data_IF_085155149577
#
_entry.id   IF_085155149577
#
_cell.length_a   1.000
_cell.length_b   1.000
_cell.length_c   1.000
_cell.angle_alpha   90.00
_cell.angle_beta   90.00
_cell.angle_gamma   90.00
#
_symmetry.space_group_name_H-M   'P 1'
#
loop_
_entity.id
_entity.type
_entity.pdbx_description
1 polymer ?
#
# COMPACT_ATOMS: atom_id res chain seq x y z
N UNK A 1 -2.45 1.28 -10.01
CA UNK A 1 -2.02 1.00 -8.47
C UNK A 1 -2.46 2.48 -7.61
N UNK A 2 -3.49 2.86 -7.21
CA UNK A 2 -3.81 3.63 -6.63
C UNK A 2 -2.53 4.52 -5.30
N UNK A 3 -2.24 5.73 -5.37
CA UNK A 3 -0.82 5.23 -4.08
C UNK A 3 -1.38 6.48 -2.77
N UNK A 4 -2.62 6.23 -2.26
CA UNK A 4 -3.13 7.01 -1.58
C UNK A 4 -4.07 6.34 -0.40
N UNK A 5 -4.77 7.06 -0.45
CA UNK A 5 -6.00 6.13 0.45
C UNK A 5 -6.03 4.94 -0.89
N UNK A 6 -6.05 3.85 -0.77
CA UNK A 6 -6.12 2.68 -1.19
C UNK A 6 -7.94 2.28 -1.34
N UNK A 7 -8.68 2.64 -2.45
CA UNK A 7 -9.93 2.34 -2.20
C UNK A 7 -10.14 0.63 -2.80
N UNK A 8 -9.88 -0.20 -1.65
CA UNK A 8 -9.76 -1.52 -1.98
C UNK A 8 -10.87 -2.23 -2.31
N UNK A 9 -11.55 -1.82 -3.72
CA UNK A 9 -12.70 -2.89 -3.92
C UNK A 9 -13.00 -3.87 -3.89
N UNK A 10 -13.46 -4.64 -2.92
CA UNK A 10 -14.02 -5.86 -2.37
C UNK A 10 -15.05 -6.25 -3.61
N UNK A 11 -14.76 -7.79 -4.25
CA UNK A 11 -16.16 -8.18 -4.80
C UNK A 11 -17.25 -8.47 -4.01
N UNK A 12 -18.16 -8.73 -4.85
CA UNK A 12 -19.46 -8.57 -3.87
C UNK A 12 -19.99 -9.84 -2.85
N UNK A 13 -19.91 -8.98 -1.60
CA UNK A 13 -19.98 -10.27 -0.09
C UNK A 13 -18.87 -10.76 0.33
N UNK A 14 -17.76 -10.45 -0.04
CA UNK A 14 -16.32 -10.93 0.38
C UNK A 14 -15.66 -9.46 0.97
N UNK A 15 -15.64 -9.28 2.06
CA UNK A 15 -14.74 -8.25 2.79
C UNK A 15 -13.64 -8.33 3.06
N UNK A 16 -13.01 -8.69 1.61
CA UNK A 16 -11.43 -8.63 1.70
C UNK A 16 -10.77 -8.95 0.19
N UNK A 17 -9.65 -8.55 0.01
CA UNK A 17 -8.91 -8.80 -1.45
C UNK A 17 -8.05 -9.34 -1.24
N UNK A 18 -7.83 -10.37 -2.20
CA UNK A 18 -6.57 -11.17 -1.84
C UNK A 18 -5.87 -11.40 -2.96
N UNK A 19 -4.51 -11.10 -3.20
CA UNK A 19 -3.36 -10.63 -4.34
C UNK A 19 -2.58 -12.02 -4.15
N UNK A 20 -1.98 -12.71 -5.19
CA UNK A 20 -0.78 -13.01 -5.36
C UNK A 20 0.65 -12.00 -6.10
N UNK A 21 1.25 -12.02 -5.41
CA UNK A 21 2.33 -11.37 -5.59
C UNK A 21 3.42 -12.07 -5.78
N UNK A 22 4.10 -11.92 -6.89
CA UNK A 22 5.28 -12.83 -7.26
C UNK A 22 6.10 -11.82 -8.20
N UNK A 23 7.30 -12.21 -8.39
CA UNK A 23 8.41 -11.69 -9.17
C UNK A 23 9.11 -12.12 -10.24
N UNK A 24 8.19 -11.71 -11.52
CA UNK A 24 9.52 -11.86 -12.79
C UNK A 24 9.78 -10.52 -13.14
N UNK A 25 10.64 -10.10 -12.76
CA UNK A 25 11.55 -8.43 -13.16
C UNK A 25 10.62 -7.66 -12.92
N UNK A 26 9.92 -7.25 -11.88
CA UNK A 26 8.77 -5.97 -11.60
C UNK A 26 9.20 -6.03 -10.04
N UNK A 27 9.94 -4.62 -9.78
CA UNK A 27 10.16 -4.60 -8.66
C UNK A 27 8.82 -4.36 -7.89
N UNK A 28 8.62 -5.23 -6.72
CA UNK A 28 7.44 -5.27 -6.11
C UNK A 28 7.52 -4.08 -4.55
N UNK A 29 7.99 -2.46 -5.88
CA UNK A 29 7.91 -1.61 -4.47
C UNK A 29 6.30 -0.95 -4.49
N UNK A 30 6.04 -1.10 -3.71
CA UNK A 30 4.73 -0.18 -3.20
C UNK A 30 5.56 0.97 -2.31
N UNK A 31 4.85 2.61 -3.09
CA UNK A 31 5.19 3.89 -2.11
C UNK A 31 4.68 3.87 -0.68
N UNK A 32 5.02 5.06 0.02
CA UNK A 32 4.35 5.33 1.21
C UNK A 32 2.93 5.48 0.56
N UNK A 33 1.83 4.87 1.52
CA UNK A 33 0.78 5.00 0.92
C UNK A 33 -0.31 4.10 3.07
N UNK A 34 -1.43 4.83 2.61
CA UNK A 34 -2.63 4.15 3.57
C UNK A 34 -3.72 3.56 3.35
N UNK A 35 -4.32 3.11 3.55
CA UNK A 35 -6.03 2.65 3.45
C UNK A 35 -6.93 1.81 4.77
N UNK A 36 -8.14 1.87 4.92
CA UNK A 36 -8.76 1.38 5.72
C UNK A 36 -8.86 0.11 5.74
N UNK A 37 -7.91 -0.61 5.56
CA UNK A 37 -8.08 -2.20 5.84
C UNK A 37 -6.98 -2.81 6.68
N UNK A 38 -6.82 -3.80 7.58
CA UNK A 38 -5.79 -4.90 7.50
C UNK A 38 -4.75 -5.02 6.43
N UNK A 39 -3.24 -5.05 6.78
CA UNK A 39 -2.94 -5.47 5.30
C UNK A 39 -2.33 -6.61 6.05
N UNK A 40 -1.75 -7.64 5.51
CA UNK A 40 -1.31 -8.73 5.80
C UNK A 40 -0.40 -9.31 4.52
N UNK A 41 0.81 -9.17 4.03
CA UNK A 41 1.77 -9.59 3.23
C UNK A 41 2.39 -11.10 4.16
N UNK A 42 2.23 -12.08 3.34
CA UNK A 42 2.97 -13.42 3.92
C UNK A 42 3.69 -13.83 2.81
N UNK A 43 4.80 -13.68 3.37
CA UNK A 43 6.20 -13.81 2.67
C UNK A 43 6.15 -15.58 2.29
N UNK A 44 6.32 -16.09 1.28
CA UNK A 44 6.22 -17.40 0.71
C UNK A 44 7.52 -17.50 0.19
N UNK A 45 8.19 -16.90 -0.32
CA UNK A 45 9.69 -16.81 -0.86
C UNK A 45 10.30 -15.49 -1.27
N UNK A 46 11.63 -15.42 -0.29
CA UNK A 46 12.46 -14.29 -0.40
C UNK A 46 12.47 -12.90 0.43
N UNK A 47 11.71 -12.12 0.84
CA UNK A 47 12.05 -10.67 1.81
C UNK A 47 11.13 -10.06 1.48
N UNK A 48 10.12 -9.35 2.23
CA UNK A 48 9.85 -7.92 1.97
C UNK A 48 10.36 -7.11 3.22
N UNK A 49 11.10 -6.33 2.87
CA UNK A 49 11.48 -4.74 3.49
C UNK A 49 10.12 -3.69 3.63
N UNK A 50 10.18 -2.81 4.55
CA UNK A 50 9.47 -1.95 4.62
C UNK A 50 9.14 -0.82 5.94
N UNK A 51 8.38 -0.29 5.81
CA UNK A 51 8.46 1.13 7.06
C UNK A 51 6.68 1.19 7.10
N UNK A 52 6.39 1.34 8.99
CA UNK A 52 5.02 1.44 9.40
C UNK A 52 5.16 2.47 10.10
N UNK A 53 4.62 3.87 10.12
CA UNK A 53 4.59 4.75 10.72
C UNK A 53 5.70 5.29 10.67
N UNK A 54 7.08 5.34 10.32
CA UNK A 54 8.28 5.29 9.82
C UNK A 54 8.75 4.53 10.39
N UNK A 55 9.10 3.24 10.98
CA UNK A 55 9.57 2.48 11.99
C UNK A 55 9.35 1.37 10.58
N UNK A 56 11.00 0.81 10.64
CA UNK A 56 11.58 -0.29 9.48
C UNK A 56 11.09 -1.78 10.24
N UNK A 57 10.45 -2.47 9.06
CA UNK A 57 9.82 -3.98 9.09
C UNK A 57 10.38 -4.69 8.03
N UNK A 58 10.75 -5.88 8.57
CA UNK A 58 10.82 -6.89 7.64
C UNK A 58 10.15 -8.21 7.44
N UNK A 59 9.78 -8.76 6.76
CA UNK A 59 9.82 -10.74 6.76
C UNK A 59 10.14 -10.86 5.41
N UNK A 60 10.13 -12.31 6.20
CA UNK A 60 10.43 -13.73 4.86
C UNK A 60 9.65 -14.60 5.58
N UNK A 61 10.09 -15.73 4.73
CA UNK A 61 9.35 -17.13 4.73
C UNK A 61 9.13 -17.36 5.66
N UNK A 62 7.61 -17.49 5.57
CA UNK A 62 6.42 -18.19 6.42
C UNK A 62 6.34 -16.70 7.49
N UNK A 63 7.16 -15.78 7.55
CA UNK A 63 6.65 -14.66 8.05
C UNK A 63 5.24 -13.47 7.58
N UNK A 64 4.71 -12.76 8.19
CA UNK A 64 3.96 -12.18 8.02
C UNK A 64 4.28 -10.23 8.34
N UNK A 65 4.47 -9.95 7.18
CA UNK A 65 4.23 -8.22 7.36
C UNK A 65 3.12 -7.58 7.54
N UNK A 66 2.81 -7.07 8.58
CA UNK A 66 1.48 -6.79 9.47
C UNK A 66 1.52 -4.90 9.11
N UNK A 67 0.45 -4.60 8.75
CA UNK A 67 -0.26 -3.27 9.25
C UNK A 67 -1.44 -2.88 9.41
N UNK A 68 -1.36 -2.19 10.66
CA UNK A 68 -3.16 -1.80 11.15
C UNK A 68 -3.96 -0.76 9.68
N UNK A 69 -4.89 -1.10 10.50
CA UNK A 69 -6.29 -0.20 9.70
C UNK A 69 -5.68 1.46 9.82
N UNK A 70 -5.46 2.17 8.55
CA UNK A 70 -5.13 3.54 8.54
C UNK A 70 -3.43 3.37 8.97
N UNK A 71 -2.93 2.87 8.80
CA UNK A 71 -1.41 3.08 9.72
C UNK A 71 -0.47 3.77 7.70
N UNK A 72 0.49 4.40 7.92
CA UNK A 72 1.21 4.95 6.93
C UNK A 72 2.37 4.13 6.63
N UNK A 73 2.13 3.49 5.23
CA UNK A 73 3.08 2.18 5.22
C UNK A 73 3.80 2.15 3.64
N UNK A 74 5.16 1.70 3.63
CA UNK A 74 5.62 1.39 2.10
C UNK A 74 5.98 -0.10 2.20
N UNK A 75 6.45 -0.67 1.26
CA UNK A 75 6.68 -1.75 0.95
C UNK A 75 7.70 -2.16 -0.03
N UNK A 76 9.16 -2.87 0.14
CA UNK A 76 9.94 -3.27 -1.04
C UNK A 76 10.61 -4.28 -1.11
N UNK A 77 10.11 -5.04 -1.99
CA UNK A 77 10.60 -6.42 -1.89
C UNK A 77 11.80 -6.58 -3.39
N UNK A 78 12.01 -5.18 -3.80
CA UNK A 78 13.08 -4.88 -5.19
C UNK A 78 14.48 -5.58 -5.09
N UNK A 79 14.50 -5.80 -3.84
CA UNK A 79 16.00 -6.51 -3.30
C UNK A 79 16.11 -7.80 -3.75
N UNK A 80 15.37 -8.80 -4.05
CA UNK A 80 15.33 -10.12 -4.17
C UNK A 80 15.13 -10.41 -5.34
N UNK A 81 16.12 -11.71 -5.85
CA UNK A 81 15.94 -12.15 -7.26
C UNK A 81 14.44 -13.02 -7.53
N UNK A 82 14.10 -13.61 -6.15
CA UNK A 82 12.75 -14.21 -6.06
C UNK A 82 12.00 -13.38 -5.41
N UNK A 83 10.50 -13.20 -5.21
CA UNK A 83 9.85 -13.10 -4.24
C UNK A 83 8.35 -13.44 -4.33
N UNK A 84 7.96 -13.96 -3.69
CA UNK A 84 6.59 -14.76 -3.53
C UNK A 84 5.84 -14.28 -2.53
N UNK A 85 4.44 -13.47 -2.26
CA UNK A 85 3.73 -13.24 -1.48
C UNK A 85 2.09 -13.69 -1.38
N UNK A 86 1.46 -13.54 -0.45
CA UNK A 86 -0.15 -13.55 -0.38
C UNK A 86 -0.56 -12.62 0.28
N UNK A 87 -0.86 -11.34 -0.62
CA UNK A 87 -1.51 -10.27 0.30
C UNK A 87 -2.76 -10.20 0.54
N UNK A 88 -3.46 -9.95 1.93
CA UNK A 88 -5.13 -9.96 2.22
C UNK A 88 -5.10 -9.00 3.27
N UNK A 89 -5.45 -8.13 2.16
CA UNK A 89 -6.22 -6.96 2.51
C UNK A 89 -7.68 -7.20 3.32
N UNK A 90 -8.31 -6.90 4.63
CA UNK A 90 -8.51 -6.94 5.29
C UNK A 90 -9.46 -6.06 5.54
N UNK A 91 -10.72 -5.51 5.41
CA UNK A 91 -12.01 -4.58 5.77
C UNK A 91 -12.14 -4.84 7.14
N UNK A 92 -11.66 -3.53 7.32
CA UNK A 92 -11.66 -3.26 9.28
C UNK A 92 -13.49 -3.32 9.74
N UNK A 93 -14.29 -3.04 8.49
CA UNK A 93 -15.88 -2.84 9.02
C UNK A 93 -16.36 -4.55 9.34
N UNK A 94 -15.46 -5.81 9.15
CA UNK A 94 -15.61 -6.60 9.84
C UNK A 94 -15.22 -7.05 11.69
N UNK A 95 -14.21 -6.16 11.39
CA UNK A 95 -14.30 -6.11 12.84
C UNK A 95 -14.75 -5.64 14.00
N UNK A 96 -15.60 -4.25 13.09
CA UNK A 96 -16.57 -3.18 13.40
C UNK A 96 -17.62 -3.98 14.09
N UNK A 97 -17.91 -5.32 13.21
CA UNK A 97 -19.43 -5.77 13.61
C UNK A 97 -19.10 -6.06 14.88
N UNK A 98 -18.35 -6.72 15.55
CA UNK A 98 -17.42 -7.28 16.61
C UNK A 98 -17.42 -6.53 17.50
N UNK A 99 -16.36 -5.22 17.63
CA UNK A 99 -15.97 -4.72 18.82
C UNK A 99 -15.88 -2.74 18.34
N UNK A 100 -16.71 -2.33 19.37
CA UNK A 100 -17.63 -0.85 19.04
C UNK A 100 -16.18 0.25 19.31
N UNK A 101 -15.56 -0.37 19.95
CA UNK A 101 -13.99 0.33 20.47
C UNK A 101 -12.89 -0.16 19.50
N UNK A 102 -12.57 -0.05 18.49
CA UNK A 102 -11.95 -0.50 17.92
C UNK A 102 -11.07 0.38 17.36
N UNK A 103 -11.46 1.49 17.61
CA UNK A 103 -10.50 2.61 17.39
C UNK A 103 -9.44 3.13 18.53
N UNK A 104 -10.18 2.10 19.44
CA UNK A 104 -9.24 2.30 20.88
C UNK A 104 -7.83 1.26 20.61
N UNK A 105 -8.53 0.21 19.90
CA UNK A 105 -7.01 -0.65 19.98
C UNK A 105 -5.99 -1.11 18.56
N UNK A 106 -5.03 -1.54 18.87
CA UNK A 106 -4.48 -2.07 17.68
C UNK A 106 -4.26 -3.49 17.57
N UNK A 107 -3.57 -3.25 16.94
CA UNK A 107 -3.20 -5.37 16.75
C UNK A 107 -1.83 -5.44 16.87
N UNK A 108 -1.25 -6.19 17.38
CA UNK A 108 0.14 -6.58 17.66
C UNK A 108 0.19 -8.07 16.78
N UNK A 109 0.89 -8.20 15.82
CA UNK A 109 1.28 -9.96 15.49
C UNK A 109 3.18 -9.78 15.77
N UNK A 110 3.46 -10.50 16.90
CA UNK A 110 4.50 -11.43 17.29
C UNK A 110 5.33 -12.03 16.16
N UNK A 111 6.78 -11.54 15.90
CA UNK A 111 7.40 -12.78 14.74
C UNK A 111 7.53 -14.25 15.67
N UNK A 112 7.30 -15.26 14.71
CA UNK A 112 7.61 -16.30 15.13
C UNK A 112 6.29 -16.98 15.92
N UNK A 113 5.69 -16.03 16.69
CA UNK A 113 4.15 -16.36 17.60
C UNK A 113 3.26 -17.37 16.94
N UNK A 114 2.79 -18.64 18.02
CA UNK A 114 1.71 -19.59 17.30
C UNK A 114 0.78 -18.53 16.78
N UNK A 115 0.10 -16.91 17.17
CA UNK A 115 -0.59 -16.20 16.50
C UNK A 115 -0.29 -16.37 15.01
N UNK A 116 1.02 -15.94 14.84
CA UNK A 116 1.75 -15.55 13.33
C UNK A 116 1.50 -16.94 12.20
N UNK A 117 1.39 -17.85 12.88
CA UNK A 117 1.36 -19.59 12.26
C UNK A 117 -0.06 -19.29 11.83
N UNK A 118 -1.05 -19.45 12.97
CA UNK A 118 -2.31 -19.63 12.41
C UNK A 118 -2.72 -18.75 11.84
N UNK A 119 -2.75 -17.81 11.67
CA UNK A 119 -3.13 -16.41 10.63
C UNK A 119 -2.42 -17.20 8.96
N UNK A 120 -1.23 -16.86 9.48
CA UNK A 120 -0.22 -17.22 8.19
C UNK A 120 -1.04 -18.48 7.04
N UNK A 121 -1.53 -19.30 7.53
CA UNK A 121 -2.25 -20.81 7.72
C UNK A 121 -3.30 -20.25 6.94
N UNK A 122 -4.19 -19.54 7.97
CA UNK A 122 -5.88 -19.26 7.63
C UNK A 122 -5.28 -18.56 6.18
N UNK A 123 -4.79 -17.59 5.98
CA UNK A 123 -4.33 -16.65 4.70
C UNK A 123 -3.59 -17.54 3.69
N UNK A 124 -2.93 -18.55 3.68
CA UNK A 124 -2.62 -19.63 2.58
C UNK A 124 -3.89 -20.71 2.28
N UNK A 125 -4.97 -20.70 3.27
CA UNK A 125 -6.50 -21.32 2.71
C UNK A 125 -7.30 -20.54 2.22
N UNK A 126 -7.54 -19.24 2.31
CA UNK A 126 -8.32 -18.08 1.59
C UNK A 126 -7.90 -18.29 0.17
N UNK A 127 -6.41 -18.15 0.12
CA UNK A 127 -5.76 -17.66 -1.10
C UNK A 127 -6.29 -19.08 -2.19
N UNK A 128 -6.17 -20.63 -1.13
CA UNK A 128 -6.47 -21.74 -2.04
C UNK A 128 -7.81 -21.79 -2.43
N UNK A 129 -8.71 -21.51 -1.60
CA UNK A 129 -10.20 -21.20 -1.89
C UNK A 129 -10.85 -20.24 -2.62
N UNK A 130 -9.51 -19.32 -3.14
CA UNK A 130 -10.05 -17.91 -4.55
C UNK A 130 -9.96 -18.95 -5.45
N UNK A 131 -8.37 -19.25 -5.41
CA UNK A 131 -7.91 -20.17 -6.41
C UNK A 131 -8.51 -21.30 -7.43
N UNK A 132 -9.45 -22.06 -6.55
CA UNK A 132 -10.28 -23.12 -7.11
C UNK A 132 -11.67 -22.60 -7.51
N UNK A 133 -12.53 -22.20 -6.48
CA UNK A 133 -13.74 -21.47 -6.74
C UNK A 133 -14.65 -22.08 -7.03
N UNK A 134 -14.45 -23.23 -5.80
CA UNK A 134 -15.56 -24.37 -5.61
C UNK A 134 -16.95 -23.61 -5.27
N UNK A 135 -18.06 -24.77 -5.07
CA UNK A 135 -19.36 -24.81 -4.66
C UNK A 135 -19.62 -23.91 -3.47
N UNK A 136 -20.02 -22.49 -2.75
CA UNK A 136 -20.03 -22.31 -1.81
C UNK A 136 -18.56 -21.78 -1.66
N UNK A 137 -17.44 -21.46 -2.39
CA UNK A 137 -16.36 -21.28 -1.94
C UNK A 137 -15.67 -20.07 -0.87
N UNK A 138 -17.25 -18.89 -1.54
CA UNK A 138 -17.72 -17.43 -0.66
C UNK A 138 -17.71 -17.92 1.07
N UNK A 139 -18.80 -18.83 1.10
CA UNK A 139 -19.18 -19.10 2.76
C UNK A 139 -17.75 -19.73 3.46
N UNK A 140 -17.07 -20.27 3.02
CA UNK A 140 -16.03 -20.92 3.45
C UNK A 140 -14.43 -19.90 3.62
N UNK A 141 -14.46 -18.74 3.03
CA UNK A 141 -13.71 -17.65 2.66
C UNK A 141 -14.12 -16.79 3.70
N UNK A 142 -15.39 -16.93 4.19
CA UNK A 142 -16.16 -15.83 5.70
C UNK A 142 -16.04 -16.23 6.41
N UNK A 143 -15.81 -17.90 6.56
CA UNK A 143 -15.27 -18.90 7.80
C UNK A 143 -14.04 -18.48 8.22
N UNK A 144 -13.02 -18.66 7.29
CA UNK A 144 -11.39 -18.24 7.58
C UNK A 144 -11.28 -16.95 7.56
N UNK A 145 -12.06 -15.83 7.03
CA UNK A 145 -11.74 -14.18 7.85
C UNK A 145 -12.06 -14.16 9.00
N UNK A 146 -13.51 -14.71 9.32
CA UNK A 146 -13.59 -14.45 10.76
C UNK A 146 -12.95 -15.32 11.77
N UNK A 147 -12.14 -16.19 11.30
CA UNK A 147 -11.32 -16.80 12.41
C UNK A 147 -10.02 -16.26 12.47
N UNK A 148 -9.92 -15.29 11.41
CA UNK A 148 -8.51 -14.24 11.17
C UNK A 148 -8.82 -13.26 12.03
N UNK A 149 -10.21 -12.65 12.48
CA UNK A 149 -10.71 -11.66 13.16
C UNK A 149 -10.46 -11.72 14.64
N UNK A 150 -11.18 -13.23 14.98
CA UNK A 150 -10.71 -14.02 16.37
C UNK A 150 -9.73 -13.99 16.97
N UNK A 151 -8.74 -14.48 16.17
CA UNK A 151 -7.47 -14.34 16.57
C UNK A 151 -6.85 -12.53 16.89
N UNK A 152 -7.22 -11.67 15.91
CA UNK A 152 -6.98 -10.41 15.90
C UNK A 152 -7.17 -9.95 17.46
N UNK A 153 -8.68 -10.56 17.50
CA UNK A 153 -9.52 -9.90 19.12
C UNK A 153 -8.99 -10.34 19.72
N UNK A 154 -9.25 -11.07 20.00
CA UNK A 154 -8.46 -12.05 21.68
C UNK A 154 -7.23 -12.60 21.75
N UNK A 155 -6.22 -12.12 21.34
CA UNK A 155 -5.06 -12.64 20.98
C UNK A 155 -3.86 -11.52 20.58
N UNK A 156 -4.32 -10.77 19.71
CA UNK A 156 -3.47 -10.30 19.55
C UNK A 156 -3.65 -8.28 19.75
N UNK A 157 -4.82 -7.84 20.33
CA UNK A 157 -5.36 -6.81 20.56
C UNK A 157 -4.45 -6.10 21.48
N UNK A 158 -3.84 -4.75 21.44
CA UNK A 158 -3.30 -4.61 23.09
C UNK A 158 -4.00 -2.77 22.69
N UNK A 159 -4.52 -2.28 24.03
CA UNK A 159 -4.81 -0.78 24.30
C UNK A 159 -4.29 0.03 23.58
N UNK A 160 -4.42 1.05 22.99
CA UNK A 160 -4.26 2.36 22.63
C UNK A 160 -3.13 3.42 23.72
N UNK A 161 -3.81 2.70 24.91
CA UNK A 161 -4.11 3.88 26.46
C UNK A 161 -2.44 4.42 27.29
N UNK A 162 -1.83 3.83 26.48
CA UNK A 162 -0.47 4.32 27.14
C UNK A 162 0.06 5.41 26.49
N UNK A 163 0.71 6.86 27.40
CA UNK A 163 0.96 7.56 26.81
C UNK A 163 0.43 8.76 25.89
N UNK A 164 -0.81 9.16 26.79
CA UNK A 164 -1.66 10.27 26.27
C UNK A 164 -1.08 11.29 25.04
N UNK A 165 -0.10 12.07 25.72
CA UNK A 165 0.46 13.51 25.26
C UNK A 165 1.27 12.94 24.30
N UNK A 166 2.22 11.95 24.05
CA UNK A 166 2.88 11.65 23.00
C UNK A 166 2.14 11.62 21.70
N UNK A 167 0.99 10.00 22.14
CA UNK A 167 0.10 10.39 21.05
C UNK A 167 -0.54 10.95 20.42
N UNK A 168 -0.82 12.03 21.55
CA UNK A 168 -1.53 13.16 20.58
C UNK A 168 -1.21 13.82 19.62
N UNK A 169 0.49 13.65 20.31
CA UNK A 169 1.25 14.64 18.96
C UNK A 169 1.16 13.69 17.91
N UNK A 170 1.54 12.77 17.78
CA UNK A 170 2.16 11.15 16.70
C UNK A 170 0.74 11.35 15.95
N UNK A 171 -0.49 10.68 16.33
CA UNK A 171 -2.00 10.92 15.87
C UNK A 171 -2.17 12.41 15.37
N UNK A 172 -1.84 13.36 15.52
CA UNK A 172 -2.30 15.21 14.71
C UNK A 172 -0.60 14.57 13.86
N UNK A 173 0.78 14.48 14.35
CA UNK A 173 1.02 14.53 12.86
C UNK A 173 0.93 13.51 11.52
N UNK A 174 0.16 12.22 11.89
CA UNK A 174 -0.02 11.13 11.75
C UNK A 174 -1.87 11.86 10.49
N UNK A 175 -2.76 12.61 11.25
CA UNK A 175 -3.48 12.76 10.08
C UNK A 175 -3.11 13.96 9.31
N UNK A 176 -2.17 15.02 9.84
CA UNK A 176 -1.59 15.78 9.19
C UNK A 176 -0.89 15.55 7.33
N UNK A 177 0.12 14.58 7.84
CA UNK A 177 0.91 13.82 6.80
C UNK A 177 0.16 13.14 5.68
N UNK A 178 -1.01 12.39 6.26
CA UNK A 178 -2.32 11.85 5.43
C UNK A 178 -3.00 13.27 4.40
N UNK A 179 -3.33 14.06 5.40
CA UNK A 179 -4.22 15.03 4.31
C UNK A 179 -3.45 15.48 3.55
N UNK A 180 -1.54 15.66 4.08
CA UNK A 180 -0.86 16.14 2.82
C UNK A 180 -0.99 15.61 1.57
N UNK A 181 -0.77 14.56 1.91
CA UNK A 181 -0.46 13.20 1.41
C UNK A 181 -2.04 13.27 0.22
N UNK A 182 -3.19 13.64 0.19
CA UNK A 182 -4.57 12.85 -0.13
C UNK A 182 -4.85 14.23 -1.26
N UNK A 183 -4.23 15.15 -0.86
CA UNK A 183 -3.83 16.34 -1.35
C UNK A 183 -3.34 16.00 -2.88
N UNK A 184 -2.13 16.01 -2.90
CA UNK A 184 -1.00 16.07 -3.83
C UNK A 184 -1.97 15.32 -4.53
N UNK A 185 -2.40 13.76 -3.96
CA UNK A 185 -3.14 12.64 -5.29
C UNK A 185 -3.84 13.41 -6.01
N UNK A 186 -4.68 14.10 -5.39
CA UNK A 186 -5.93 14.62 -6.04
C UNK A 186 -5.14 15.86 -6.90
N UNK A 187 -5.01 16.16 -6.46
CA UNK A 187 -4.11 17.43 -7.33
C UNK A 187 -2.84 17.03 -8.27
N UNK A 188 -2.19 16.04 -8.36
CA UNK A 188 -0.36 15.55 -8.92
C UNK A 188 -0.65 16.20 -10.29
N UNK A 189 -1.78 16.33 -11.03
CA UNK A 189 -1.50 17.08 -12.61
C UNK A 189 -1.47 18.47 -12.29
N UNK A 190 -1.71 19.21 -10.99
CA UNK A 190 -1.49 20.81 -10.98
C UNK A 190 0.30 21.17 -10.62
N UNK A 191 0.85 22.18 -11.05
CA UNK A 191 1.87 22.87 -10.34
C UNK A 191 2.00 22.50 -9.19
N UNK A 192 2.09 21.76 -8.25
CA UNK A 192 2.43 22.17 -7.10
C UNK A 192 3.65 22.00 -6.65
N UNK A 193 3.76 23.02 -5.65
CA UNK A 193 5.34 23.36 -5.02
C UNK A 193 4.70 23.10 -3.68
N UNK A 194 6.29 23.63 -2.80
CA UNK A 194 6.91 23.58 -1.38
C UNK A 194 5.67 24.57 -0.74
N UNK A 195 5.78 25.81 -1.38
CA UNK A 195 5.05 26.68 -1.18
C UNK A 195 3.31 26.44 -1.29
N UNK A 196 2.88 26.20 -2.04
CA UNK A 196 1.58 26.00 -1.93
C UNK A 196 1.00 24.91 -0.88
N UNK A 197 1.65 23.98 -0.97
CA UNK A 197 1.46 23.02 -0.20
C UNK A 197 1.55 23.59 1.56
N UNK A 198 2.46 24.05 1.42
CA UNK A 198 2.60 25.02 3.10
C UNK A 198 1.21 25.98 2.99
N UNK A 199 0.88 26.91 2.19
CA UNK A 199 -0.24 27.70 2.13
C UNK A 199 -1.28 26.47 2.66
N UNK A 200 -1.65 25.80 2.09
CA UNK A 200 -2.61 24.45 2.20
C UNK A 200 -2.58 24.07 3.36
N UNK A 201 -1.54 23.48 3.98
CA UNK A 201 -1.40 22.83 5.36
C UNK A 201 -1.38 24.16 6.48
N UNK A 202 -1.46 25.29 6.40
CA UNK A 202 -1.11 26.42 7.25
C UNK A 202 -0.14 26.56 7.86
N UNK A 203 1.12 26.07 7.11
CA UNK A 203 2.72 25.76 7.15
C UNK A 203 3.75 27.05 6.57
N UNK A 204 4.85 27.14 6.98
CA UNK A 204 5.78 28.07 6.22
C UNK A 204 6.04 26.50 5.19
N UNK A 205 6.89 27.27 4.42
CA UNK A 205 7.64 26.29 3.27
C UNK A 205 8.41 25.30 4.27
N UNK A 206 9.29 26.22 4.78
CA UNK A 206 10.86 25.43 5.34
C UNK A 206 10.15 24.26 6.42
N UNK A 207 9.22 25.19 6.64
CA UNK A 207 8.27 24.30 8.24
C UNK A 207 7.47 22.76 7.55
N UNK A 208 6.89 22.88 6.08
CA UNK A 208 6.28 21.85 5.72
C UNK A 208 7.42 21.04 4.88
N UNK A 209 7.89 21.92 4.18
CA UNK A 209 9.50 20.78 3.80
C UNK A 209 9.85 19.73 4.71
N UNK A 210 10.04 20.34 6.29
CA UNK A 210 10.90 19.91 7.24
C UNK A 210 9.96 18.42 7.53
N UNK A 211 8.71 19.16 8.32
CA UNK A 211 7.60 17.93 8.09
C UNK A 211 7.22 16.69 7.53
N UNK A 212 6.99 17.42 6.19
CA UNK A 212 7.10 16.20 4.88
C UNK A 212 7.99 14.99 5.04
N UNK A 213 9.56 15.55 4.84
CA UNK A 213 10.35 14.27 4.96
C UNK A 213 10.65 14.11 6.27
N UNK A 214 10.20 14.29 7.50
CA UNK A 214 10.62 13.55 8.63
C UNK A 214 9.18 12.61 9.34
N UNK A 215 7.83 12.69 8.13
CA UNK A 215 6.64 12.04 7.97
C UNK A 215 6.91 11.10 7.20
N UNK A 216 7.40 11.62 6.06
CA UNK A 216 7.07 10.41 4.91
C UNK A 216 8.15 10.17 4.34
N UNK A 217 9.52 10.04 5.24
CA UNK A 217 10.54 9.40 5.03
C UNK A 217 11.74 9.87 3.57
N UNK A 218 10.82 10.59 3.14
CA UNK A 218 10.96 11.36 1.47
C UNK A 218 11.05 12.71 1.65
N UNK A 219 11.43 13.50 0.33
CA UNK A 219 11.03 14.77 0.23
C UNK A 219 9.88 15.19 -0.86
N UNK A 220 8.92 16.10 -0.57
CA UNK A 220 8.12 16.47 -1.43
C UNK A 220 8.06 16.32 -2.87
N UNK A 221 9.16 16.36 -3.34
CA UNK A 221 9.15 16.54 -4.86
C UNK A 221 9.56 15.14 -5.48
N UNK A 222 10.43 14.30 -4.57
CA UNK A 222 11.00 12.76 -4.78
C UNK A 222 9.18 11.86 -4.68
N UNK A 223 8.69 11.97 -3.68
CA UNK A 223 6.86 11.71 -3.44
C UNK A 223 6.15 12.10 -4.60
N UNK A 224 5.88 13.63 -5.02
CA UNK A 224 5.23 13.90 -5.85
C UNK A 224 5.31 13.35 -7.73
N UNK A 225 6.92 13.41 -7.74
CA UNK A 225 7.53 12.82 -9.02
C UNK A 225 7.40 11.11 -9.15
N UNK A 226 6.84 10.52 -7.41
CA UNK A 226 6.61 9.08 -7.82
C UNK A 226 5.26 8.92 -8.12
N UNK A 227 4.35 9.36 -7.61
CA UNK A 227 3.11 9.61 -7.62
C UNK A 227 2.81 9.64 -9.32
N UNK A 228 3.47 10.59 -9.99
CA UNK A 228 3.12 11.47 -11.30
C UNK A 228 3.63 9.94 -12.30
N UNK A 229 4.76 9.73 -11.98
CA UNK A 229 4.84 8.25 -12.63
C UNK A 229 4.32 6.84 -12.30
N UNK A 230 3.44 6.87 -11.45
CA UNK A 230 2.39 5.23 -11.02
C UNK A 230 1.55 5.86 -12.30
N UNK A 231 1.07 6.90 -11.90
CA UNK A 231 -0.26 7.53 -12.74
C UNK A 231 0.29 7.24 -14.23
N UNK A 232 1.38 7.53 -14.69
CA UNK A 232 1.76 7.33 -15.85
C UNK A 232 1.82 6.29 -16.45
N UNK A 233 2.39 5.37 -15.50
CA UNK A 233 1.86 3.84 -15.95
C UNK A 233 0.71 3.27 -15.94
N UNK A 234 -0.36 3.72 -15.02
CA UNK A 234 -1.59 3.17 -15.26
C UNK A 234 -1.98 3.82 -17.12
N UNK A 235 -2.06 4.86 -17.21
CA UNK A 235 -2.10 5.23 -18.18
C UNK A 235 -1.74 5.21 -19.78
N UNK A 236 -0.50 4.47 -19.43
CA UNK A 236 0.31 3.26 -20.56
C UNK A 236 -0.35 1.95 -20.42
N UNK A 237 -0.39 1.40 -19.52
CA UNK A 237 -1.09 0.05 -19.59
C UNK A 237 -2.61 0.47 -19.78
N UNK A 238 -3.42 1.42 -19.49
CA UNK A 238 -4.79 1.12 -20.01
C UNK A 238 -5.27 1.74 -21.38
N UNK A 239 -4.79 2.60 -22.01
CA UNK A 239 -4.53 3.47 -23.10
C UNK A 239 -3.60 3.39 -24.31
N UNK A 240 -3.81 3.91 -25.44
CA UNK A 240 -3.32 4.03 -26.61
C UNK A 240 -2.53 5.99 -26.81
N UNK A 241 -2.70 6.76 -25.70
CA UNK A 241 -2.28 7.68 -25.87
C UNK A 241 -0.74 8.25 -25.89
N UNK A 242 -0.61 9.09 -26.75
CA UNK A 242 0.85 9.22 -26.91
C UNK A 242 1.29 9.42 -25.67
N UNK A 243 3.24 9.09 -25.61
CA UNK A 243 4.07 9.35 -24.42
C UNK A 243 3.74 10.51 -23.99
N UNK A 244 3.85 11.41 -25.11
CA UNK A 244 4.05 13.01 -24.66
C UNK A 244 2.65 13.48 -24.04
N UNK A 245 1.69 13.12 -24.29
CA UNK A 245 0.37 13.12 -23.80
C UNK A 245 0.38 12.73 -22.41
N UNK A 246 0.90 11.51 -22.19
CA UNK A 246 0.44 11.18 -21.12
C UNK A 246 1.86 11.96 -19.81
N UNK A 247 2.73 12.56 -20.31
CA UNK A 247 3.84 12.76 -19.52
C UNK A 247 2.95 14.11 -18.80
N UNK A 248 2.01 14.78 -19.94
CA UNK A 248 1.42 16.26 -19.78
C UNK A 248 0.28 16.11 -18.60
N UNK A 249 -0.68 15.08 -18.92
CA UNK A 249 -1.65 14.71 -18.38
C UNK A 249 -1.06 14.03 -16.85
N UNK A 250 0.10 13.87 -16.30
CA UNK A 250 0.66 13.36 -15.76
C UNK A 250 0.88 14.50 -14.82
N UNK A 251 1.08 15.74 -14.97
CA UNK A 251 1.69 16.70 -14.32
C UNK A 251 3.29 17.04 -14.72
N UNK A 252 3.76 16.09 -15.54
CA UNK A 252 5.14 16.78 -15.82
C UNK A 252 5.49 17.92 -16.40
N UNK A 253 6.59 18.34 -15.83
CA UNK A 253 6.97 19.67 -16.78
C UNK A 253 7.46 20.12 -18.31
N UNK A 254 7.61 18.55 -18.55
CA UNK A 254 8.01 18.26 -20.07
C UNK A 254 8.53 16.63 -19.99
N UNK A 255 8.44 16.41 -21.37
CA UNK A 255 8.36 14.90 -21.48
C UNK A 255 9.72 14.47 -20.90
N UNK A 256 10.95 14.85 -21.19
CA UNK A 256 12.74 14.87 -20.97
C UNK A 256 12.40 14.04 -19.02
N UNK A 257 11.36 15.09 -18.20
CA UNK A 257 11.75 14.61 -16.83
C UNK A 257 11.23 13.34 -16.84
N UNK A 258 9.95 13.21 -17.33
CA UNK A 258 8.89 11.94 -17.30
C UNK A 258 9.48 10.74 -17.74
N UNK A 259 10.49 10.70 -18.98
CA UNK A 259 11.06 9.51 -19.27
C UNK A 259 12.43 8.91 -18.20
N UNK A 260 13.15 10.02 -17.49
CA UNK A 260 13.96 10.04 -16.75
C UNK A 260 13.28 9.37 -15.30
N UNK A 261 12.21 9.71 -14.72
CA UNK A 261 11.53 9.17 -13.54
C UNK A 261 11.21 8.21 -13.51
N UNK A 262 10.62 8.27 -14.94
CA UNK A 262 10.05 6.70 -15.21
C UNK A 262 11.00 5.79 -15.63
N UNK A 263 12.23 5.97 -15.78
CA UNK A 263 13.13 4.82 -16.40
C UNK A 263 13.73 4.47 -14.50
N UNK A 264 13.99 6.05 -13.86
CA UNK A 264 14.65 5.64 -12.39
C UNK A 264 13.74 4.52 -11.61
N UNK A 265 12.29 5.07 -11.68
CA UNK A 265 11.33 4.00 -10.94
C UNK A 265 11.21 2.53 -11.88
N UNK A 266 10.99 2.11 -12.94
CA UNK A 266 10.72 1.10 -13.36
C UNK A 266 11.95 0.83 -14.35
N UNK A 267 13.06 0.97 -14.81
CA UNK A 267 14.37 0.44 -15.37
C UNK A 267 14.37 0.60 -16.78
N UNK A 268 12.89 1.29 -17.32
CA UNK A 268 13.19 1.61 -18.60
C UNK A 268 12.30 2.13 -18.99
N UNK A 269 12.43 2.93 -20.59
CA UNK A 269 11.61 4.01 -21.33
C UNK A 269 10.23 4.15 -21.18
N UNK A 270 8.90 4.66 -20.91
CA UNK A 270 7.49 4.53 -21.13
C UNK A 270 7.54 3.89 -22.50
N UNK A 271 7.72 3.89 -23.47
CA UNK A 271 7.58 3.01 -24.77
C UNK A 271 7.74 1.74 -24.45
N UNK A 272 9.04 1.18 -24.15
CA UNK A 272 9.61 0.25 -24.19
C UNK A 272 8.92 -0.18 -23.29
N UNK A 273 8.26 0.04 -22.01
CA UNK A 273 7.32 -0.34 -21.06
C UNK A 273 6.00 -1.12 -21.87
N UNK A 274 5.46 -0.16 -22.29
CA UNK A 274 4.42 -0.06 -23.26
C UNK A 274 3.90 -1.19 -23.93
N UNK A 275 5.10 -1.17 -25.23
CA UNK A 275 5.46 -2.14 -25.79
C UNK A 275 5.28 -4.03 -25.46
N UNK A 276 6.60 -3.84 -24.15
CA UNK A 276 6.45 -5.09 -23.73
C UNK A 276 4.67 -5.29 -22.64
N UNK A 277 4.10 -4.54 -22.29
CA UNK A 277 2.80 -4.75 -21.95
C UNK A 277 1.59 -5.08 -22.49
N UNK A 278 1.65 -4.40 -23.74
CA UNK A 278 0.93 -4.90 -25.29
C UNK A 278 1.27 -6.31 -25.32
N UNK A 279 2.29 -6.92 -25.36
CA UNK A 279 2.64 -8.18 -26.06
C UNK A 279 2.19 -9.25 -24.87
N UNK A 280 2.70 -9.26 -23.45
CA UNK A 280 2.14 -9.56 -22.42
C UNK A 280 1.03 -10.36 -22.46
N UNK A 281 -0.46 -9.06 -22.93
CA UNK A 281 -1.69 -8.89 -23.03
C UNK A 281 -1.95 -9.89 -24.39
N UNK A 282 -1.13 -9.67 -25.24
CA UNK A 282 -1.75 -10.52 -26.38
C UNK A 282 -1.46 -12.17 -26.11
N UNK A 283 -0.04 -12.21 -25.40
CA UNK A 283 -0.07 -13.85 -25.04
C UNK A 283 -1.01 -14.50 -24.10
N UNK A 284 -2.11 -13.43 -23.81
CA UNK A 284 -2.78 -14.14 -22.55
C UNK A 284 -4.49 -14.20 -23.05
N UNK A 285 -4.88 -13.72 -24.43
CA UNK A 285 -5.47 -13.47 -25.44
C UNK A 285 -5.18 -15.22 -26.26
#
# INVERSE_FOLDING_TARGET
>A
MEYYQEMVETEAGIPARIYYGGTGRDKLYYPLHWHRNLEFDLVMEGRIRGRVNGKEQSAGPGEIFFVNSGELHETDGSGERILRCVTLLLDERLLEEYCDELDRICFVIEKGSPQEKRIAMLIQECARILKKKENYYELELAIRLRQICCILLRECAKSREDDTRLRMQEHQRLKRIKQAISYMEQNYEKNLSIQSMGNYMGMTPAYFSRFFKNSAGQNFHEYLERIRVCRAKEELEGGDGAVTEIAFLCGFPNVKSFINAFKKEYGTTPAQYRKKWNEKEKDKK
#
